data_IF_784531155133
#
_entry.id   IF_784531155133
#
_cell.length_a   1.000
_cell.length_b   1.000
_cell.length_c   1.000
_cell.angle_alpha   90.00
_cell.angle_beta   90.00
_cell.angle_gamma   90.00
#
_symmetry.space_group_name_H-M   'P 1'
#
loop_
_entity.id
_entity.type
_entity.pdbx_description
1 polymer ?
#
# COMPACT_ATOMS: atom_id res chain seq x y z
N UNK A 1 12.31 -5.28 -11.79
CA UNK A 1 12.13 -5.29 -10.09
C UNK A 1 10.59 -4.68 -9.44
N UNK A 2 10.18 -3.86 -10.45
CA UNK A 2 8.53 -3.09 -10.55
C UNK A 2 7.01 -3.73 -10.54
N UNK A 3 7.48 -5.15 -10.10
CA UNK A 3 6.56 -5.64 -10.22
C UNK A 3 5.98 -6.29 -8.27
N UNK A 4 6.76 -6.58 -7.51
CA UNK A 4 6.07 -6.86 -5.95
C UNK A 4 7.04 -6.09 -4.91
N UNK A 5 8.29 -6.33 -5.18
CA UNK A 5 9.57 -5.30 -4.12
C UNK A 5 9.39 -3.92 -4.21
N UNK A 6 8.81 -3.13 -4.90
CA UNK A 6 8.43 -2.18 -5.08
C UNK A 6 7.18 -1.38 -4.00
N UNK A 7 6.31 -2.25 -3.83
CA UNK A 7 4.92 -2.16 -3.43
C UNK A 7 5.62 -1.95 -1.36
N UNK A 8 6.66 -2.78 -1.51
CA UNK A 8 7.00 -3.20 0.22
C UNK A 8 8.08 -2.40 0.57
N UNK A 9 8.87 -1.87 -0.78
CA UNK A 9 10.02 -1.31 -0.32
C UNK A 9 10.68 0.32 -1.00
N UNK A 10 10.21 0.73 -0.58
CA UNK A 10 10.31 2.45 -1.16
C UNK A 10 11.84 3.47 -0.97
N UNK A 11 12.86 2.36 -1.34
CA UNK A 11 13.92 2.90 -1.31
C UNK A 11 14.05 3.27 -2.63
N UNK A 12 14.56 4.37 -3.21
CA UNK A 12 15.46 4.71 -4.96
C UNK A 12 15.73 3.52 -4.90
N UNK A 13 15.64 3.38 -6.44
CA UNK A 13 15.64 2.24 -7.43
C UNK A 13 17.18 1.84 -7.61
N UNK A 14 17.81 3.13 -7.28
CA UNK A 14 19.41 2.84 -7.47
C UNK A 14 19.78 1.71 -6.51
N UNK A 15 19.38 2.83 -4.99
CA UNK A 15 19.84 1.42 -3.94
C UNK A 15 19.52 -0.07 -4.12
N UNK A 16 18.38 -0.36 -4.92
CA UNK A 16 18.10 -1.71 -5.08
C UNK A 16 19.10 -2.83 -6.22
N UNK A 17 19.46 -1.75 -7.09
CA UNK A 17 20.76 -2.17 -7.89
C UNK A 17 22.33 -2.21 -7.67
N UNK A 18 22.21 -1.69 -6.31
CA UNK A 18 23.62 -1.96 -5.39
C UNK A 18 23.61 -3.01 -4.53
N UNK A 19 22.58 -3.39 -3.98
CA UNK A 19 22.45 -5.04 -2.91
C UNK A 19 22.63 -6.05 -3.22
N UNK A 20 22.55 -6.18 -4.76
CA UNK A 20 23.03 -7.54 -5.46
C UNK A 20 24.78 -7.57 -5.65
N UNK A 21 25.27 -6.24 -5.25
CA UNK A 21 26.80 -6.39 -5.41
C UNK A 21 27.00 -6.78 -4.73
N UNK A 22 26.36 -6.11 -3.37
CA UNK A 22 26.83 -6.45 -1.74
C UNK A 22 26.62 -8.16 -1.39
N UNK A 23 25.47 -8.30 -2.20
CA UNK A 23 25.28 -9.65 -1.81
C UNK A 23 26.18 -10.40 -2.21
N UNK A 24 26.92 -10.04 -3.91
CA UNK A 24 28.06 -10.82 -4.15
C UNK A 24 29.62 -10.90 -3.37
N UNK A 25 29.65 -9.81 -3.01
CA UNK A 25 30.63 -9.34 -2.26
C UNK A 25 30.67 -10.18 -0.65
N UNK A 26 29.55 -10.43 0.13
CA UNK A 26 28.87 -11.66 1.23
C UNK A 26 29.51 -12.48 0.75
N UNK A 27 29.39 -13.52 -0.68
CA UNK A 27 29.62 -14.51 -1.05
C UNK A 27 28.29 -15.39 -0.96
N UNK A 28 26.98 -14.49 -0.59
CA UNK A 28 25.52 -15.14 -0.48
C UNK A 28 24.76 -15.18 -2.05
N UNK A 29 25.96 -14.47 -3.42
CA UNK A 29 25.35 -14.36 -4.44
C UNK A 29 26.20 -14.32 -5.27
N UNK A 30 25.92 -14.72 -6.86
CA UNK A 30 27.57 -14.93 -7.72
C UNK A 30 26.47 -14.37 -8.94
N UNK A 31 27.74 -13.16 -9.44
CA UNK A 31 27.19 -12.72 -10.85
C UNK A 31 27.60 -13.59 -11.87
N UNK A 32 26.68 -13.64 -12.99
CA UNK A 32 27.19 -14.24 -14.40
C UNK A 32 26.97 -13.04 -15.47
N UNK A 33 27.70 -12.68 -16.12
CA UNK A 33 27.68 -11.96 -17.16
C UNK A 33 26.91 -12.40 -18.34
N UNK A 34 25.71 -12.22 -18.85
CA UNK A 34 24.62 -12.68 -19.82
C UNK A 34 25.03 -11.34 -21.12
N UNK A 35 24.02 -11.84 -22.39
CA UNK A 35 24.21 -11.13 -23.62
C UNK A 35 22.75 -10.88 -23.75
N UNK A 36 22.17 -9.95 -24.21
CA UNK A 36 20.72 -9.42 -24.85
C UNK A 36 21.47 -9.07 -26.09
N UNK A 37 21.19 -10.09 -26.90
CA UNK A 37 22.14 -9.41 -28.54
C UNK A 37 23.23 -8.96 -28.45
N UNK A 38 23.46 -7.52 -28.74
CA UNK A 38 25.06 -6.92 -28.47
C UNK A 38 24.95 -6.50 -27.52
N UNK A 39 23.77 -6.03 -26.40
CA UNK A 39 24.07 -5.66 -25.13
C UNK A 39 24.53 -6.62 -23.43
N UNK A 40 25.39 -6.51 -22.96
CA UNK A 40 26.15 -7.00 -21.90
C UNK A 40 25.10 -6.86 -20.85
N UNK A 41 24.56 -7.70 -19.86
CA UNK A 41 23.80 -7.79 -19.04
C UNK A 41 24.08 -8.52 -18.45
N UNK A 42 24.14 -8.25 -16.43
CA UNK A 42 24.30 -9.07 -15.51
C UNK A 42 23.39 -10.22 -14.85
N UNK A 43 23.41 -11.41 -14.86
CA UNK A 43 22.47 -12.34 -13.77
C UNK A 43 23.14 -12.61 -12.47
N UNK A 44 22.11 -12.61 -11.68
CA UNK A 44 22.40 -12.69 -10.18
C UNK A 44 21.39 -13.93 -10.05
N UNK A 45 22.41 -14.96 -9.06
CA UNK A 45 22.17 -15.87 -8.86
C UNK A 45 22.49 -16.53 -7.63
N UNK A 46 21.54 -16.70 -5.85
CA UNK A 46 21.47 -17.33 -5.30
C UNK A 46 22.66 -18.21 -4.97
N UNK A 47 23.18 -17.79 -3.93
CA UNK A 47 24.42 -19.38 -3.42
C UNK A 47 23.28 -20.38 -2.53
N UNK A 48 24.07 -21.58 -1.84
CA UNK A 48 23.88 -22.13 -1.30
C UNK A 48 23.73 -21.38 -0.01
N UNK A 49 24.91 -20.41 0.53
CA UNK A 49 25.29 -19.79 1.58
C UNK A 49 23.67 -18.56 1.78
N UNK A 50 23.75 -18.00 0.54
CA UNK A 50 22.68 -17.13 0.74
C UNK A 50 21.20 -17.98 0.52
N UNK A 51 21.12 -19.10 0.14
CA UNK A 51 19.61 -19.83 0.78
C UNK A 51 19.83 -19.73 2.35
N UNK A 52 20.71 -20.23 2.90
CA UNK A 52 20.57 -20.67 3.84
C UNK A 52 20.56 -19.19 4.92
N UNK A 53 21.19 -18.26 4.40
CA UNK A 53 21.24 -16.92 5.12
C UNK A 53 19.37 -16.37 5.16
N UNK A 54 18.97 -16.61 3.85
CA UNK A 54 17.70 -16.50 3.39
C UNK A 54 16.57 -16.77 4.78
N UNK A 55 16.62 -18.22 4.63
CA UNK A 55 16.35 -19.07 5.30
C UNK A 55 16.37 -18.39 7.38
N UNK A 56 17.55 -18.19 7.29
CA UNK A 56 17.97 -17.96 9.00
C UNK A 56 17.30 -16.64 9.20
N UNK A 57 16.69 -15.64 7.87
CA UNK A 57 16.36 -14.71 8.55
C UNK A 57 14.76 -14.55 8.18
N UNK A 58 14.26 -15.42 7.51
CA UNK A 58 12.74 -15.73 8.08
C UNK A 58 12.53 -16.56 9.33
N UNK A 59 13.51 -17.25 10.43
CA UNK A 59 13.42 -17.24 11.50
C UNK A 59 13.32 -16.05 12.58
N UNK A 60 13.98 -14.50 12.04
CA UNK A 60 13.91 -13.56 13.01
C UNK A 60 12.53 -12.84 13.17
N UNK A 61 12.26 -12.30 14.23
CA UNK A 61 11.19 -11.72 14.74
C UNK A 61 10.52 -10.44 13.21
N UNK A 62 9.63 -10.76 12.84
CA UNK A 62 9.31 -9.53 11.53
C UNK A 62 9.24 -8.24 12.34
N UNK A 63 9.38 -7.13 11.59
CA UNK A 63 9.14 -5.85 11.59
C UNK A 63 8.03 -5.32 12.00
N UNK A 64 7.63 -4.51 12.44
CA UNK A 64 6.44 -3.93 12.03
C UNK A 64 6.37 -2.71 11.17
N UNK A 65 4.99 -2.66 10.38
CA UNK A 65 4.87 -1.57 9.06
C UNK A 65 4.99 -0.51 10.13
N UNK A 66 6.02 0.37 9.25
CA UNK A 66 6.37 1.85 9.28
C UNK A 66 5.55 2.36 7.53
N UNK A 67 5.09 3.51 8.14
CA UNK A 67 4.49 4.34 7.56
C UNK A 67 5.40 5.70 7.25
N UNK A 68 5.93 6.33 6.00
CA UNK A 68 6.73 7.11 5.77
C UNK A 68 6.10 7.83 4.57
N UNK A 69 5.25 9.61 5.08
CA UNK A 69 4.82 9.39 4.29
C UNK A 69 4.59 11.25 4.53
N UNK A 70 5.22 11.76 3.32
CA UNK A 70 5.23 13.77 2.96
C UNK A 70 3.72 13.89 3.14
N UNK A 71 2.96 13.26 2.33
CA UNK A 71 1.84 14.09 2.59
C UNK A 71 0.97 14.13 3.54
N UNK A 72 0.92 13.03 4.46
CA UNK A 72 0.37 12.80 5.58
C UNK A 72 1.14 14.07 6.69
N UNK A 73 2.45 13.69 6.42
CA UNK A 73 3.52 14.87 7.02
C UNK A 73 2.82 16.34 7.19
N UNK A 74 2.05 16.86 5.51
CA UNK A 74 1.52 18.26 5.03
C UNK A 74 -0.03 18.21 6.31
N UNK A 75 -0.09 16.95 6.37
CA UNK A 75 -1.87 17.01 6.68
C UNK A 75 -1.64 17.30 8.32
N UNK A 76 -0.91 16.92 8.94
CA UNK A 76 -0.10 17.00 10.24
C UNK A 76 0.25 18.40 10.44
N UNK A 77 0.74 19.05 9.56
CA UNK A 77 1.20 20.45 10.08
C UNK A 77 0.06 21.87 9.26
N UNK A 78 -0.53 21.20 9.06
CA UNK A 78 -2.04 22.07 7.99
C UNK A 78 -1.93 23.71 8.68
N UNK A 79 -1.87 23.34 10.14
CA UNK A 79 -1.97 24.47 10.43
C UNK A 79 -0.41 25.67 10.51
N UNK A 80 0.24 25.36 10.23
CA UNK A 80 0.97 25.99 9.15
C UNK A 80 0.53 26.93 8.03
N UNK A 81 -0.09 26.51 7.45
CA UNK A 81 -0.60 27.04 6.06
C UNK A 81 -2.59 27.32 6.14
N UNK A 82 -3.08 26.91 5.32
CA UNK A 82 -4.24 27.43 5.19
C UNK A 82 -5.61 26.41 5.14
N UNK A 83 -6.83 26.40 5.16
CA UNK A 83 -7.59 25.11 4.66
C UNK A 83 -7.93 24.79 3.10
N UNK A 84 -7.37 25.61 2.35
CA UNK A 84 -7.35 24.91 0.90
C UNK A 84 -6.03 24.37 0.60
N UNK A 85 -4.95 24.65 0.97
CA UNK A 85 -3.78 23.88 0.78
C UNK A 85 -4.41 22.05 2.11
N UNK A 86 -4.98 22.07 3.01
CA UNK A 86 -5.24 20.91 3.65
C UNK A 86 -6.15 20.37 2.53
N UNK A 87 -7.16 21.00 2.25
CA UNK A 87 -8.16 20.34 1.45
C UNK A 87 -7.72 19.68 -0.22
N UNK A 88 -6.62 20.99 -0.89
CA UNK A 88 -5.83 19.83 -1.74
C UNK A 88 -5.18 18.94 -1.58
N UNK A 89 -4.35 19.28 -0.08
CA UNK A 89 -3.39 17.90 -0.21
C UNK A 89 -4.28 16.14 -0.13
N UNK A 90 -5.42 16.67 0.57
CA UNK A 90 -5.81 15.32 1.19
C UNK A 90 -6.72 14.88 -0.43
N UNK A 91 -6.63 15.88 -1.41
CA UNK A 91 -7.41 15.52 -2.61
C UNK A 91 -6.47 14.70 -3.30
N UNK A 92 -4.71 15.18 -3.44
CA UNK A 92 -4.07 14.61 -3.88
C UNK A 92 -3.60 13.16 -3.34
N UNK A 93 -4.04 12.97 -2.17
CA UNK A 93 -3.70 11.87 -1.89
C UNK A 93 -5.01 10.64 -2.12
N UNK A 94 -6.07 11.23 -2.23
CA UNK A 94 -7.35 10.41 -2.40
C UNK A 94 -6.90 9.75 -4.12
N UNK A 95 -6.49 10.94 -4.95
CA UNK A 95 -6.08 10.77 -6.60
C UNK A 95 -5.44 9.32 -6.14
N UNK A 96 -4.04 9.84 -5.78
CA UNK A 96 -2.98 8.57 -5.71
C UNK A 96 -3.56 7.53 -5.24
N UNK A 97 -3.99 7.07 -4.04
CA UNK A 97 -4.65 6.33 -4.10
C UNK A 97 -5.67 5.26 -4.81
N UNK A 98 -6.59 6.31 -5.23
CA UNK A 98 -7.52 5.73 -6.66
C UNK A 98 -6.63 4.87 -7.40
N UNK A 99 -5.49 5.92 -7.64
CA UNK A 99 -4.77 5.20 -9.10
C UNK A 99 -4.22 4.08 -8.96
N UNK A 100 -3.38 3.92 -7.55
CA UNK A 100 -2.57 2.68 -7.27
C UNK A 100 -3.27 1.46 -6.68
N UNK A 101 -4.93 2.08 -6.26
CA UNK A 101 -5.64 1.15 -6.29
C UNK A 101 -6.33 -0.01 -7.54
N UNK A 102 -6.29 1.30 -8.33
CA UNK A 102 -6.72 0.52 -9.87
C UNK A 102 -5.59 -0.51 -10.33
N UNK A 103 -4.27 0.27 -10.31
CA UNK A 103 -3.39 -0.73 -10.92
C UNK A 103 -3.04 -2.05 -10.22
N UNK A 104 -3.37 -1.97 -9.01
CA UNK A 104 -3.75 -2.95 -8.28
C UNK A 104 -4.29 -4.15 -8.60
N UNK A 105 -5.75 -3.91 -8.71
CA UNK A 105 -7.09 -5.13 -8.98
C UNK A 105 -6.62 -5.34 -10.76
N UNK A 106 -6.03 -4.30 -11.72
CA UNK A 106 -6.02 -4.61 -12.47
C UNK A 106 -4.88 -5.94 -12.89
N UNK A 107 -3.83 -5.84 -12.05
CA UNK A 107 -2.56 -6.45 -11.88
C UNK A 107 -3.24 -7.93 -11.35
N UNK A 108 -4.25 -7.93 -10.49
CA UNK A 108 -4.42 -8.79 -9.76
C UNK A 108 -5.54 -9.89 -10.42
N UNK A 109 -6.72 -8.61 -11.21
CA UNK A 109 -7.18 -9.70 -12.12
C UNK A 109 -6.54 -10.45 -13.75
N UNK A 110 -5.19 -10.14 -14.15
CA UNK A 110 -4.53 -10.49 -14.80
C UNK A 110 -4.05 -11.95 -14.35
N UNK A 111 -3.37 -11.64 -13.09
CA UNK A 111 -2.63 -12.40 -12.14
C UNK A 111 -3.46 -13.78 -11.90
N UNK A 112 -4.92 -13.81 -11.49
CA UNK A 112 -6.02 -14.42 -11.66
C UNK A 112 -6.48 -15.41 -12.58
N UNK A 113 -6.24 -14.76 -13.82
CA UNK A 113 -6.76 -15.46 -15.57
C UNK A 113 -5.48 -15.89 -15.93
N UNK A 114 -4.13 -15.42 -15.92
CA UNK A 114 -3.01 -15.64 -16.48
C UNK A 114 -2.02 -16.72 -15.58
N UNK A 115 -2.33 -16.90 -14.58
CA UNK A 115 -1.51 -17.43 -12.88
C UNK A 115 0.09 -16.69 -13.16
N UNK A 116 0.28 -15.35 -14.15
CA UNK A 116 0.96 -14.04 -13.63
C UNK A 116 2.61 -14.98 -14.42
N UNK A 117 3.80 -14.02 -13.95
CA UNK A 117 5.21 -14.65 -14.52
C UNK A 117 5.40 -15.52 -13.59
N UNK A 118 5.18 -15.72 -12.21
CA UNK A 118 5.55 -16.64 -11.53
C UNK A 118 4.26 -17.88 -10.52
N UNK A 119 3.48 -18.55 -11.90
CA UNK A 119 2.24 -19.01 -11.26
C UNK A 119 3.00 -19.94 -9.48
N UNK A 120 3.99 -20.37 -9.16
CA UNK A 120 4.61 -21.18 -8.03
C UNK A 120 3.96 -20.42 -7.11
N UNK A 121 4.29 -19.09 -7.50
CA UNK A 121 4.02 -17.82 -5.95
C UNK A 121 2.96 -17.24 -6.33
N UNK A 122 2.01 -17.94 -6.94
CA UNK A 122 0.66 -16.94 -7.23
C UNK A 122 -0.08 -16.82 -5.40
N UNK A 123 -0.22 -17.95 -4.95
CA UNK A 123 -0.35 -17.88 -3.21
C UNK A 123 -0.49 -16.99 -2.57
N UNK A 124 1.39 -16.86 -2.55
CA UNK A 124 1.61 -15.60 -2.14
C UNK A 124 1.90 -13.75 -2.11
N UNK A 125 1.39 -14.30 -3.77
CA UNK A 125 1.77 -13.06 -4.59
C UNK A 125 -0.21 -12.60 -4.37
N UNK A 126 -1.07 -13.50 -4.07
CA UNK A 126 -2.49 -13.19 -3.66
C UNK A 126 -2.86 -12.53 -2.27
N UNK A 127 -2.10 -13.07 -1.11
CA UNK A 127 -1.94 -12.90 0.01
C UNK A 127 -1.35 -11.60 0.31
N UNK A 128 -0.27 -10.95 -0.53
CA UNK A 128 0.52 -9.84 -0.25
C UNK A 128 -0.60 -8.81 -0.95
N UNK A 129 -1.09 -9.29 -2.03
CA UNK A 129 -2.09 -7.99 -2.95
C UNK A 129 -2.87 -7.94 -2.16
N UNK A 130 -3.87 -8.87 -1.18
CA UNK A 130 -5.10 -8.70 -0.86
C UNK A 130 -4.64 -7.14 0.78
N UNK A 131 -3.72 -7.02 1.01
CA UNK A 131 -2.92 -6.27 2.17
C UNK A 131 -2.90 -4.91 1.36
N UNK A 132 -2.03 -5.15 -0.01
CA UNK A 132 -2.03 -3.88 -0.28
C UNK A 132 -3.21 -2.79 -1.05
N UNK A 133 -4.47 -3.91 -1.42
CA UNK A 133 -5.62 -3.29 -1.75
C UNK A 133 -6.69 -2.74 -0.48
N UNK A 134 -6.45 -3.29 0.41
CA UNK A 134 -7.35 -2.76 1.93
C UNK A 134 -6.56 -1.95 2.66
N UNK A 135 -5.03 -1.48 2.24
CA UNK A 135 -4.52 -0.12 2.54
C UNK A 135 -5.04 0.52 1.68
N UNK A 136 -4.87 0.88 0.66
CA UNK A 136 -5.48 1.83 -0.46
C UNK A 136 -7.29 1.85 0.07
N UNK A 137 -8.06 0.97 0.04
CA UNK A 137 -9.11 1.05 0.34
C UNK A 137 -9.73 2.25 1.47
N UNK A 138 -8.62 1.83 2.78
CA UNK A 138 -8.31 2.08 4.10
C UNK A 138 -8.08 3.55 3.89
N UNK A 139 -7.26 4.21 2.73
CA UNK A 139 -7.06 5.44 2.75
C UNK A 139 -8.03 6.02 1.85
N UNK A 140 -8.78 6.06 1.08
CA UNK A 140 -9.42 6.28 0.21
C UNK A 140 -10.74 6.64 1.27
N UNK A 141 -11.41 5.65 2.04
CA UNK A 141 -12.30 5.56 2.83
C UNK A 141 -11.40 6.87 4.30
N UNK A 142 -10.86 7.31 4.56
CA UNK A 142 -10.09 8.37 5.33
C UNK A 142 -10.06 9.54 4.70
N UNK A 143 -9.74 9.37 3.65
CA UNK A 143 -9.78 11.15 2.32
C UNK A 143 -11.23 11.38 2.51
N UNK A 144 -12.35 10.18 2.10
CA UNK A 144 -13.61 10.77 2.17
C UNK A 144 -14.17 11.72 3.27
N UNK A 145 -13.49 11.00 4.57
CA UNK A 145 -14.07 11.61 6.09
C UNK A 145 -13.35 12.86 5.66
N UNK A 146 -12.17 12.72 5.34
CA UNK A 146 -11.47 14.28 5.99
C UNK A 146 -12.11 15.27 5.09
N UNK A 147 -12.27 14.94 3.79
CA UNK A 147 -13.37 15.60 2.73
C UNK A 147 -14.69 15.90 2.93
N UNK A 148 -15.24 15.45 3.94
CA UNK A 148 -16.28 15.94 4.88
C UNK A 148 -16.15 16.73 6.09
N UNK A 149 -14.83 16.03 6.99
CA UNK A 149 -14.73 17.01 8.45
C UNK A 149 -14.68 18.24 7.93
N UNK A 150 -13.69 18.54 6.95
CA UNK A 150 -13.06 19.57 6.56
C UNK A 150 -14.02 20.64 5.91
N UNK A 151 -14.98 20.29 5.05
CA UNK A 151 -16.02 21.38 4.08
C UNK A 151 -16.66 22.65 4.59
N UNK A 152 -16.94 22.43 6.03
CA UNK A 152 -17.31 23.61 6.47
C UNK A 152 -16.38 24.32 7.60
N UNK A 153 -14.87 24.29 7.08
CA UNK A 153 -14.23 24.66 7.65
C UNK A 153 -14.19 26.09 7.22
N UNK A 154 -13.43 27.17 8.29
CA UNK A 154 -12.85 28.25 7.62
C UNK A 154 -11.61 28.86 7.62
N UNK A 155 -10.61 27.52 8.49
CA UNK A 155 -9.64 27.43 8.83
C UNK A 155 -9.23 26.34 9.51
N UNK A 156 -7.96 26.00 9.86
CA UNK A 156 -7.17 24.72 10.61
C UNK A 156 -7.26 24.65 11.86
N UNK A 157 -7.83 25.82 12.51
CA UNK A 157 -7.55 25.96 14.17
C UNK A 157 -9.16 26.01 14.56
N UNK A 158 -9.38 25.63 15.98
CA UNK A 158 -10.74 26.15 16.66
C UNK A 158 -10.84 27.95 16.41
N UNK A 159 -9.63 28.63 16.16
CA UNK A 159 -10.25 30.02 16.04
C UNK A 159 -9.97 30.35 14.89
N UNK A 160 -9.62 29.77 13.88
CA UNK A 160 -10.29 29.91 12.61
C UNK A 160 -11.17 29.36 12.01
N UNK A 161 -11.67 28.51 12.41
CA UNK A 161 -13.00 27.90 12.14
C UNK A 161 -12.93 26.34 12.23
N UNK A 162 -11.95 25.75 12.51
CA UNK A 162 -11.94 24.17 12.44
C UNK A 162 -12.64 23.52 13.56
N UNK A 163 -13.59 22.41 13.33
CA UNK A 163 -13.78 21.75 14.46
C UNK A 163 -13.87 20.23 14.42
N UNK A 164 -13.92 20.16 16.01
CA UNK A 164 -13.48 18.58 15.81
C UNK A 164 -14.50 17.76 15.03
N UNK A 165 -14.26 16.55 14.57
CA UNK A 165 -15.81 15.88 13.84
C UNK A 165 -16.22 14.89 15.08
N UNK A 166 -17.58 14.91 15.37
CA UNK A 166 -17.63 13.95 16.72
C UNK A 166 -17.60 12.66 16.24
N UNK A 167 -17.11 12.07 15.60
CA UNK A 167 -16.96 10.77 15.42
C UNK A 167 -15.15 10.34 15.41
N UNK A 168 -14.30 11.13 15.27
CA UNK A 168 -12.49 11.35 15.02
C UNK A 168 -12.27 10.71 16.18
N UNK A 169 -12.40 10.14 17.04
CA UNK A 169 -11.70 9.79 18.43
C UNK A 169 -12.33 8.42 18.53
N UNK A 170 -13.16 7.70 17.21
CA UNK A 170 -13.67 6.58 17.80
C UNK A 170 -13.39 5.48 16.50
N UNK A 171 -13.16 4.07 17.70
CA UNK A 171 -12.66 3.59 16.60
C UNK A 171 -13.30 2.80 15.60
N UNK A 172 -14.57 3.07 15.44
CA UNK A 172 -15.72 2.58 13.98
C UNK A 172 -15.93 3.68 13.44
N UNK A 173 -16.15 3.75 11.97
CA UNK A 173 -16.36 4.36 10.69
C UNK A 173 -18.17 4.43 10.70
N UNK A 174 -18.04 6.16 10.71
CA UNK A 174 -19.90 6.30 10.10
C UNK A 174 -20.52 5.01 9.68
N UNK A 175 -21.13 4.97 9.39
CA UNK A 175 -21.91 3.70 7.97
C UNK A 175 -21.75 4.47 6.66
N UNK A 176 -22.06 5.93 6.48
CA UNK A 176 -21.58 6.23 5.15
C UNK A 176 -19.87 6.01 4.66
N UNK A 177 -19.47 5.72 5.42
CA UNK A 177 -17.79 5.37 5.09
C UNK A 177 -17.68 3.86 4.81
N UNK A 178 -18.52 3.49 5.23
CA UNK A 178 -18.40 1.96 5.23
C UNK A 178 -18.11 1.64 3.92
N UNK A 179 -17.25 0.64 3.93
CA UNK A 179 -17.01 0.09 1.81
C UNK A 179 -17.81 -0.58 1.21
N UNK A 180 -18.18 -0.53 0.29
CA UNK A 180 -19.47 -0.83 -0.62
C UNK A 180 -19.86 -1.78 -0.34
N UNK A 181 -18.72 -3.34 -0.25
CA UNK A 181 -19.13 -4.23 0.25
C UNK A 181 -19.28 -4.73 1.56
N UNK A 182 -19.29 -3.57 2.66
CA UNK A 182 -20.71 -3.94 3.80
C UNK A 182 -21.66 -3.73 3.41
N UNK A 183 -22.03 -3.13 3.02
CA UNK A 183 -23.48 -2.90 2.76
C UNK A 183 -24.34 -3.85 1.88
N UNK A 184 -23.55 -4.96 1.46
CA UNK A 184 -24.08 -6.07 0.92
C UNK A 184 -24.52 -7.18 1.87
N UNK A 185 -23.19 -7.30 2.84
CA UNK A 185 -23.21 -7.74 4.09
C UNK A 185 -24.24 -8.35 5.10
N UNK A 186 -24.79 -6.68 6.06
CA UNK A 186 -26.09 -6.15 6.57
C UNK A 186 -27.28 -7.10 5.63
N UNK A 187 -27.21 -6.29 4.25
CA UNK A 187 -28.74 -6.39 3.75
C UNK A 187 -28.84 -8.44 3.87
N UNK A 188 -28.02 -8.89 3.42
CA UNK A 188 -27.90 -10.58 3.25
C UNK A 188 -28.44 -10.98 4.87
N UNK A 189 -28.07 -10.48 5.95
CA UNK A 189 -28.57 -11.03 7.26
C UNK A 189 -29.48 -10.73 7.46
N UNK A 190 -30.55 -9.82 7.23
CA UNK A 190 -31.50 -9.12 7.29
C UNK A 190 -32.81 -9.97 6.43
N UNK A 191 -32.55 -10.94 5.47
CA UNK A 191 -33.30 -11.64 4.96
C UNK A 191 -33.38 -13.54 5.23
N UNK A 192 -33.63 -13.60 6.33
CA UNK A 192 -33.67 -15.15 6.85
C UNK A 192 -34.31 -15.20 8.22
N UNK A 193 -36.19 -15.25 8.12
CA UNK A 193 -36.33 -15.48 9.27
C UNK A 193 -37.83 -16.60 8.74
N UNK A 194 -38.75 -17.47 9.45
CA UNK A 194 -38.94 -18.35 8.25
C UNK A 194 -40.41 -18.84 7.88
N UNK A 195 -40.40 -19.83 6.91
CA UNK A 195 -41.75 -20.82 6.40
C UNK A 195 -41.20 -21.50 7.82
N UNK A 196 -43.60 -21.14 8.34
CA UNK A 196 -44.45 -22.49 9.09
C UNK A 196 -45.72 -21.68 8.49
#
# INVERSE_FOLDING_TARGET
>A
MDRTLSWFWLRAASMIYEEPKKLVAAGLARAKPTFTGKRRSTVYEITKAGRTALHDWMDLPAAGIRLESEAMIKVAFADAGDVAQLRSTVQEIRADAEARLTEIMDRLTEYATSGGPFPDRLPITAITGKLLMAQYQAILRWARWAEDATDQWTGVTPETGATVPPDAFTAKWPARYADAGARKATARRGSRAPTE
#
